data_IF_214579084277
#
_entry.id   IF_214579084277
#
_cell.length_a   1.000
_cell.length_b   1.000
_cell.length_c   1.000
_cell.angle_alpha   90.00
_cell.angle_beta   90.00
_cell.angle_gamma   90.00
#
_symmetry.space_group_name_H-M   'P 1'
#
loop_
_entity.id
_entity.type
_entity.pdbx_description
1 polymer ?
#
# COMPACT_ATOMS: atom_id res chain seq x y z
N UNK A 1 19.73 0.60 9.17
CA UNK A 1 20.71 1.06 8.05
C UNK A 1 19.22 1.52 6.98
N UNK A 2 19.30 2.26 6.72
CA UNK A 2 17.92 3.51 5.32
C UNK A 2 18.45 2.52 3.90
N UNK A 3 17.73 1.45 4.09
CA UNK A 3 17.82 0.96 2.55
C UNK A 3 17.32 1.72 1.35
N UNK A 4 18.48 2.73 1.06
CA UNK A 4 17.74 3.64 -0.22
C UNK A 4 16.78 3.16 -1.20
N UNK A 5 16.53 1.93 -1.14
CA UNK A 5 15.63 1.56 -2.48
C UNK A 5 14.84 0.81 -2.17
N UNK A 6 14.47 1.57 -0.80
CA UNK A 6 13.03 0.94 -0.16
C UNK A 6 12.06 1.56 -0.74
N UNK A 7 10.48 1.08 -0.49
CA UNK A 7 9.30 1.93 -1.62
C UNK A 7 8.16 1.62 -0.50
N UNK A 8 7.45 2.54 -0.14
CA UNK A 8 6.24 2.20 0.35
C UNK A 8 4.65 2.80 -0.38
N UNK A 9 4.21 2.14 -0.25
CA UNK A 9 2.34 3.00 -0.97
C UNK A 9 1.89 2.14 -0.21
N UNK A 10 0.89 3.48 0.15
CA UNK A 10 -0.47 3.38 1.27
C UNK A 10 -1.62 3.32 0.57
N UNK A 11 -2.77 2.62 0.69
CA UNK A 11 -3.74 2.46 -0.05
C UNK A 11 -4.93 2.91 0.82
N UNK A 12 -6.46 3.24 -0.13
CA UNK A 12 -6.95 3.66 0.68
C UNK A 12 -8.40 3.25 -0.19
N UNK A 13 -9.38 2.49 0.67
CA UNK A 13 -10.81 2.29 0.21
C UNK A 13 -11.61 3.64 0.16
N UNK A 14 -12.25 3.92 -1.15
CA UNK A 14 -13.02 5.14 -0.99
C UNK A 14 -14.23 4.25 -0.69
N UNK A 15 -15.28 5.05 0.21
CA UNK A 15 -16.28 5.11 0.71
C UNK A 15 -17.66 4.54 -0.06
N UNK A 16 -17.95 3.55 -0.33
CA UNK A 16 -18.67 2.53 -1.40
C UNK A 16 -18.40 1.15 -1.59
N UNK A 17 -19.48 0.56 -1.94
CA UNK A 17 -19.33 -0.94 -2.20
C UNK A 17 -18.53 -1.28 -3.73
N UNK A 18 -17.53 -1.39 -3.82
CA UNK A 18 -17.32 -2.03 -5.36
C UNK A 18 -16.06 -1.27 -5.87
N UNK A 19 -15.67 -0.04 -5.33
CA UNK A 19 -14.37 1.03 -5.88
C UNK A 19 -13.04 0.11 -5.89
N UNK A 20 -12.26 0.28 -6.36
CA UNK A 20 -10.99 -0.13 -6.05
C UNK A 20 -10.46 0.71 -5.19
N UNK A 21 -9.43 0.25 -4.62
CA UNK A 21 -8.30 1.29 -3.44
C UNK A 21 -7.72 2.15 -4.65
N UNK A 22 -7.52 3.14 -3.82
CA UNK A 22 -7.03 4.32 -4.43
C UNK A 22 -5.59 4.64 -3.42
N UNK A 23 -4.40 5.08 -4.35
CA UNK A 23 -3.31 5.21 -3.88
C UNK A 23 -3.11 6.78 -3.32
N UNK A 24 -3.02 6.98 -2.21
CA UNK A 24 -3.14 7.80 -1.23
C UNK A 24 -1.56 8.65 -1.03
N UNK A 25 -0.77 7.31 -0.84
CA UNK A 25 0.63 8.17 -0.30
C UNK A 25 1.86 7.10 -1.73
N UNK A 26 3.02 7.49 -1.88
CA UNK A 26 3.83 6.39 -2.58
C UNK A 26 5.38 7.27 -2.04
N UNK A 27 6.38 6.38 -1.67
CA UNK A 27 7.67 6.95 -1.52
C UNK A 27 8.57 6.18 -1.48
N UNK A 28 9.82 6.79 -1.45
CA UNK A 28 11.21 5.77 -2.21
C UNK A 28 11.84 5.88 -0.92
N UNK A 29 13.04 5.29 -0.26
CA UNK A 29 13.95 5.48 0.50
C UNK A 29 13.36 6.16 1.80
N UNK A 30 14.02 7.15 2.21
CA UNK A 30 13.98 8.17 3.57
C UNK A 30 11.91 8.81 3.44
N UNK A 31 11.24 8.42 2.11
CA UNK A 31 10.16 8.75 2.43
C UNK A 31 9.31 7.35 2.57
N UNK A 32 9.65 6.32 2.07
CA UNK A 32 9.21 5.07 2.40
C UNK A 32 9.19 4.77 3.90
N UNK A 33 10.32 5.20 4.43
CA UNK A 33 10.39 5.08 6.03
C UNK A 33 9.18 5.68 6.31
N UNK A 34 9.26 7.08 6.43
CA UNK A 34 8.20 8.05 7.42
C UNK A 34 6.62 7.69 6.63
N UNK A 35 6.83 6.76 5.70
CA UNK A 35 5.12 6.78 5.50
C UNK A 35 4.81 5.52 6.19
N UNK A 36 5.71 4.50 6.65
CA UNK A 36 5.41 3.30 7.00
C UNK A 36 5.36 3.47 8.89
N UNK A 37 6.62 4.50 8.94
CA UNK A 37 6.33 5.12 10.27
C UNK A 37 4.91 5.90 10.87
N UNK A 38 4.64 6.57 9.85
CA UNK A 38 3.03 7.20 10.03
C UNK A 38 1.79 5.86 9.87
N UNK A 39 2.33 4.95 9.38
CA UNK A 39 0.74 3.61 9.14
C UNK A 39 1.31 3.16 10.62
N UNK A 40 2.45 3.04 11.20
CA UNK A 40 2.53 2.49 12.50
C UNK A 40 1.95 3.18 13.46
N UNK A 41 2.17 4.38 13.47
CA UNK A 41 1.55 5.05 14.78
C UNK A 41 -0.06 5.24 14.28
N UNK A 42 -0.41 5.03 13.39
CA UNK A 42 -2.05 5.34 12.84
C UNK A 42 -2.94 4.00 13.09
N UNK A 43 -1.98 3.09 13.63
CA UNK A 43 -2.80 1.37 13.70
C UNK A 43 -2.89 1.23 12.35
N UNK A 44 -2.30 1.75 11.24
CA UNK A 44 -2.74 1.36 10.00
C UNK A 44 -1.78 -0.07 9.69
N UNK A 45 -2.50 -1.48 9.10
CA UNK A 45 -1.33 -2.17 9.02
C UNK A 45 -0.63 -2.50 7.62
N UNK A 46 0.61 -3.02 7.83
CA UNK A 46 1.82 -2.87 6.88
C UNK A 46 1.92 -4.34 6.18
N UNK A 47 2.25 -4.37 4.96
CA UNK A 47 2.48 -5.77 4.57
C UNK A 47 3.79 -5.18 3.58
N UNK A 48 4.62 -6.19 3.63
CA UNK A 48 6.43 -6.34 2.92
C UNK A 48 6.44 -7.18 1.81
N UNK A 49 5.72 -6.45 0.67
CA UNK A 49 6.36 -7.18 -0.79
C UNK A 49 6.89 -6.22 -1.70
N UNK A 50 8.18 -6.52 -1.73
CA UNK A 50 8.97 -5.69 -2.32
C UNK A 50 8.55 -5.49 -4.30
N UNK A 51 8.02 -6.77 -4.78
CA UNK A 51 7.35 -6.95 -6.13
C UNK A 51 6.13 -5.85 -6.10
N UNK A 52 5.33 -6.20 -5.04
CA UNK A 52 3.91 -5.46 -5.45
C UNK A 52 4.44 -3.62 -5.12
N UNK A 53 4.93 -3.51 -4.14
CA UNK A 53 5.90 -2.52 -3.72
C UNK A 53 6.00 -1.66 -4.79
N UNK A 54 6.70 -2.27 -5.69
CA UNK A 54 7.46 -1.61 -6.78
C UNK A 54 6.68 -1.58 -7.76
N UNK A 55 5.26 -2.27 -8.00
CA UNK A 55 4.37 -2.08 -9.07
C UNK A 55 3.71 -0.85 -8.92
N UNK A 56 3.18 -0.35 -7.93
CA UNK A 56 2.21 -0.23 -7.03
C UNK A 56 2.76 1.47 -6.99
N UNK A 57 4.10 1.50 -6.77
CA UNK A 57 4.65 2.63 -6.40
C UNK A 57 5.29 3.83 -8.12
N UNK A 58 4.28 2.95 -8.99
CA UNK A 58 4.69 3.22 -10.84
C UNK A 58 3.84 4.39 -10.89
N UNK A 59 2.75 3.43 -10.17
CA UNK A 59 0.91 4.16 -10.47
C UNK A 59 1.00 5.84 -9.61
N UNK A 60 0.36 6.69 -10.15
CA UNK A 60 -0.24 8.12 -9.98
C UNK A 60 -0.56 8.11 -8.52
N UNK A 61 -1.03 8.80 -7.85
CA UNK A 61 -1.56 9.60 -6.86
C UNK A 61 -2.36 10.03 -7.16
N UNK A 62 -3.66 9.48 -6.43
CA UNK A 62 -5.47 9.82 -6.38
C UNK A 62 -5.47 8.36 -7.03
N UNK A 63 -4.86 7.81 -8.25
CA UNK A 63 -5.13 6.28 -8.95
C UNK A 63 -5.80 4.74 -8.24
N UNK A 64 -6.89 4.85 -9.33
CA UNK A 64 -7.43 3.43 -8.62
C UNK A 64 -6.40 2.38 -9.01
N UNK A 65 -6.04 1.31 -7.99
CA UNK A 65 -5.47 0.13 -8.75
C UNK A 65 -5.83 -0.90 -9.73
N UNK A 66 -4.79 -1.20 -10.63
CA UNK A 66 -5.51 -1.67 -12.22
C UNK A 66 -6.17 -3.05 -11.62
N UNK A 67 -7.27 -3.58 -12.25
CA UNK A 67 -7.61 -5.23 -12.07
C UNK A 67 -7.09 -5.69 -11.64
N UNK A 68 -5.43 -5.94 -13.03
CA UNK A 68 -4.72 -7.13 -12.76
C UNK A 68 -3.56 -7.43 -11.35
N UNK A 69 -3.62 -6.00 -10.92
CA UNK A 69 -3.29 -6.48 -9.58
C UNK A 69 -4.27 -5.96 -8.42
N UNK A 70 -5.47 -5.90 -8.14
CA UNK A 70 -6.69 -5.80 -7.70
C UNK A 70 -7.04 -7.10 -6.53
N UNK A 71 -6.58 -8.40 -7.57
CA UNK A 71 -6.72 -9.39 -6.77
C UNK A 71 -5.39 -9.93 -5.44
N UNK A 72 -3.92 -9.33 -5.52
CA UNK A 72 -3.00 -9.88 -4.61
C UNK A 72 -3.51 -8.16 -3.71
N UNK A 73 -3.84 -7.32 -3.68
CA UNK A 73 -4.53 -6.36 -2.74
C UNK A 73 -5.52 -6.53 -2.25
N UNK A 74 -6.47 -7.49 -2.69
CA UNK A 74 -7.69 -8.04 -1.84
C UNK A 74 -7.12 -9.13 -1.05
N UNK A 75 -5.92 -10.15 -1.45
CA UNK A 75 -5.47 -10.93 -0.61
C UNK A 75 -4.58 -10.66 0.63
N UNK A 76 -4.07 -9.29 0.37
CA UNK A 76 -3.37 -8.48 1.94
C UNK A 76 -4.92 -7.93 2.09
N UNK A 77 -5.88 -7.51 1.89
CA UNK A 77 -7.16 -7.46 3.17
C UNK A 77 -7.57 -8.30 3.71
N UNK A 78 -7.85 -9.38 2.91
CA UNK A 78 -8.40 -10.67 3.55
C UNK A 78 -7.37 -11.44 4.41
N UNK A 79 -5.61 -11.31 3.99
CA UNK A 79 -5.03 -11.81 5.11
C UNK A 79 -5.44 -10.70 6.55
N UNK A 80 -5.26 -9.25 6.63
CA UNK A 80 -5.81 -8.62 7.74
C UNK A 80 -6.85 -9.46 8.51
N UNK A 81 -8.23 -9.17 7.52
CA UNK A 81 -9.29 -9.44 8.61
C UNK A 81 -9.41 -11.30 9.24
N UNK A 82 -8.73 -12.03 8.46
CA UNK A 82 -8.09 -13.39 8.91
C UNK A 82 -7.38 -13.53 10.15
N UNK A 83 -6.70 -12.52 10.49
CA UNK A 83 -5.34 -12.45 11.47
C UNK A 83 -5.62 -12.13 12.43
N UNK A 84 -7.42 -11.91 13.25
CA UNK A 84 -7.51 -11.36 14.33
C UNK A 84 -7.34 -12.57 15.82
#
# INVERSE_FOLDING_TARGET
>A
MSRRNDKAVALKYEEGLGSAPVIVASGLGHMAEKIVETANMADVPVYEDTSLATVLSQLELGAQIPEEVYKAVVEIYVYFLNYK
#
